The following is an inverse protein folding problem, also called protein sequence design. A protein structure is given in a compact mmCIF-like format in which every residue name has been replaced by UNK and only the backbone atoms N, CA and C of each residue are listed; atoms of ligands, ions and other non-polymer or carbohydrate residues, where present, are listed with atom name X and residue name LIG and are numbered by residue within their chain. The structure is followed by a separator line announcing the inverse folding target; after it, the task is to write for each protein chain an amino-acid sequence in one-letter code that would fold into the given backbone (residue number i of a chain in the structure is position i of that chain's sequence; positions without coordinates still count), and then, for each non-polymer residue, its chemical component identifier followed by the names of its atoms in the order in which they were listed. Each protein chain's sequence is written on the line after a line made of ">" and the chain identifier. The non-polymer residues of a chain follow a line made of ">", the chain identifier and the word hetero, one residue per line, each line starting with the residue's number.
data_IF_616173627767
#
_entry.id   IF_616173627767
#
_cell.length_a   1.000
_cell.length_b   1.000
_cell.length_c   1.000
_cell.angle_alpha   90.00
_cell.angle_beta   90.00
_cell.angle_gamma   90.00
#
_symmetry.space_group_name_H-M   'P 1'
#
loop_
_entity.id
_entity.type
_entity.pdbx_description
1 polymer ?
#
# COMPACT_ATOMS: atom_id res chain seq x y z
N UNK A 1 41.06 -1.06 -5.66
CA UNK A 1 39.75 -1.09 -6.57
C UNK A 1 41.12 -1.70 -7.50
N UNK A 2 40.66 -2.75 -8.71
CA UNK A 2 41.11 -3.05 -9.60
C UNK A 2 41.31 -1.88 -10.78
N UNK A 3 42.22 -1.93 -11.88
CA UNK A 3 42.26 -1.19 -12.21
C UNK A 3 40.75 -1.03 -13.84
N UNK A 4 40.72 -2.66 -13.81
CA UNK A 4 39.38 -2.87 -14.75
C UNK A 4 37.93 -1.94 -14.42
N UNK A 5 38.02 -1.83 -13.30
CA UNK A 5 36.89 -0.93 -12.24
C UNK A 5 36.90 0.34 -12.80
N UNK A 6 38.20 1.12 -12.57
CA UNK A 6 38.29 2.48 -13.03
C UNK A 6 38.15 2.77 -14.38
N UNK A 7 38.91 1.74 -15.31
CA UNK A 7 38.47 1.75 -17.04
C UNK A 7 36.84 1.53 -16.78
N UNK A 8 36.19 0.50 -16.59
CA UNK A 8 35.07 0.65 -16.86
C UNK A 8 34.30 1.83 -16.05
N UNK A 9 34.32 2.15 -15.12
CA UNK A 9 33.86 3.80 -14.64
C UNK A 9 34.01 4.70 -15.73
N UNK A 10 35.20 5.15 -16.15
CA UNK A 10 35.38 6.22 -16.99
C UNK A 10 34.76 5.73 -18.51
N UNK A 11 34.76 4.81 -18.90
CA UNK A 11 34.32 4.07 -20.20
C UNK A 11 32.83 4.31 -20.20
N UNK A 12 32.02 3.89 -19.00
CA UNK A 12 30.73 4.65 -18.91
C UNK A 12 30.20 5.68 -18.89
N UNK A 13 31.21 6.98 -18.46
CA UNK A 13 30.99 8.01 -18.88
C UNK A 13 31.66 8.50 -20.00
N UNK A 14 31.94 8.49 -21.09
CA UNK A 14 32.21 8.41 -22.06
C UNK A 14 33.29 8.68 -22.83
N UNK A 15 34.65 7.82 -22.08
CA UNK A 15 35.85 8.04 -22.37
C UNK A 15 36.30 6.62 -23.31
N UNK A 16 37.05 6.69 -24.04
CA UNK A 16 37.68 5.54 -24.81
C UNK A 16 38.41 4.46 -24.47
N UNK A 17 38.30 3.18 -24.25
CA UNK A 17 39.43 2.48 -24.10
C UNK A 17 40.49 2.66 -23.94
N UNK A 18 41.20 3.47 -24.94
CA UNK A 18 42.22 3.85 -25.53
C UNK A 18 43.03 5.28 -24.40
N UNK A 19 41.67 6.17 -24.42
CA UNK A 19 41.77 7.53 -23.28
C UNK A 19 41.88 6.87 -22.19
N UNK A 20 41.25 6.06 -21.53
CA UNK A 20 40.86 5.23 -19.98
C UNK A 20 42.68 4.75 -19.92
N UNK A 21 42.97 3.95 -21.16
CA UNK A 21 44.60 3.44 -20.59
C UNK A 21 45.50 4.41 -20.50
N UNK A 22 45.03 5.11 -21.64
CA UNK A 22 46.70 6.47 -21.71
C UNK A 22 46.12 7.52 -20.14
N UNK A 23 45.26 7.64 -19.99
CA UNK A 23 44.59 8.52 -18.52
C UNK A 23 45.50 7.93 -17.25
N UNK A 24 45.05 6.59 -17.10
CA UNK A 24 45.65 5.54 -16.37
C UNK A 24 46.61 5.76 -16.02
N UNK A 25 47.63 5.56 -17.30
CA UNK A 25 49.00 5.05 -17.17
C UNK A 25 49.60 6.64 -16.76
N UNK A 26 48.78 7.69 -17.48
CA UNK A 26 49.40 9.30 -16.68
C UNK A 26 49.19 9.38 -15.24
N UNK A 27 47.91 8.95 -14.80
CA UNK A 27 47.93 9.26 -13.53
C UNK A 27 48.76 8.43 -12.37
N UNK A 28 49.60 6.74 -13.02
CA UNK A 28 50.82 6.27 -12.64
C UNK A 28 51.91 7.24 -12.15
N UNK A 29 52.35 7.49 -13.45
CA UNK A 29 53.48 8.15 -14.00
C UNK A 29 53.63 9.58 -13.37
N UNK A 30 52.93 10.46 -13.58
CA UNK A 30 52.23 11.71 -13.24
C UNK A 30 52.84 12.50 -14.33
N UNK A 31 53.98 12.42 -14.93
CA UNK A 31 54.52 13.10 -16.40
C UNK A 31 55.31 12.11 -17.30
N UNK A 32 55.09 12.18 -18.42
CA UNK A 32 55.65 11.54 -19.72
C UNK A 32 55.53 11.76 -20.79
N UNK A 33 56.40 11.29 -21.88
CA UNK A 33 56.31 11.49 -22.96
C UNK A 33 55.76 10.53 -23.53
N UNK A 34 54.84 11.33 -24.88
CA UNK A 34 53.80 10.15 -25.81
C UNK A 34 54.32 9.07 -26.07
N UNK A 35 55.65 8.62 -26.32
CA UNK A 35 55.92 7.33 -27.04
C UNK A 35 56.36 6.35 -25.61
N UNK A 36 56.06 6.79 -24.14
CA UNK A 36 56.56 6.50 -22.88
C UNK A 36 54.80 6.46 -22.53
N UNK A 37 53.90 7.00 -22.69
CA UNK A 37 52.76 6.51 -22.55
C UNK A 37 51.79 5.94 -23.34
N UNK A 38 52.52 5.77 -24.54
CA UNK A 38 51.99 4.42 -25.55
C UNK A 38 52.41 3.28 -25.15
N UNK A 39 53.72 3.16 -24.41
CA UNK A 39 54.41 1.91 -24.29
C UNK A 39 53.89 1.51 -23.00
N UNK A 40 53.97 2.14 -21.72
CA UNK A 40 53.27 2.23 -20.78
C UNK A 40 51.41 1.50 -20.66
N UNK A 41 50.35 2.75 -21.60
CA UNK A 41 49.11 2.64 -21.64
C UNK A 41 48.92 0.97 -22.63
N UNK A 42 49.93 0.46 -23.34
CA UNK A 42 49.63 -0.31 -24.33
C UNK A 42 48.40 0.08 -25.80
N UNK A 43 49.06 1.39 -25.75
CA UNK A 43 47.85 2.41 -26.95
C UNK A 43 49.05 2.15 -28.08
N UNK A 44 48.52 1.75 -29.56
CA UNK A 44 49.41 1.52 -30.84
C UNK A 44 49.80 3.51 -30.65
N UNK A 45 51.32 3.25 -30.81
CA UNK A 45 52.08 4.60 -31.39
C UNK A 45 51.32 5.81 -32.39
N UNK A 46 51.02 5.15 -33.18
CA UNK A 46 50.26 5.65 -34.40
C UNK A 46 48.92 6.12 -33.63
N UNK A 47 48.00 5.93 -33.08
CA UNK A 47 46.65 6.71 -31.88
C UNK A 47 47.32 7.43 -30.85
N UNK A 48 48.66 7.51 -30.12
CA UNK A 48 49.07 8.05 -28.54
C UNK A 48 48.62 9.54 -29.00
N UNK A 49 48.75 10.05 -30.16
CA UNK A 49 48.93 11.72 -29.96
C UNK A 49 47.21 12.08 -30.20
N UNK A 50 46.39 11.55 -30.77
CA UNK A 50 44.99 11.87 -30.88
C UNK A 50 44.25 11.47 -29.61
N UNK A 51 44.56 10.08 -28.85
CA UNK A 51 44.27 10.05 -27.44
C UNK A 51 44.62 10.97 -26.68
N UNK A 52 45.86 11.48 -26.61
CA UNK A 52 46.15 12.42 -25.18
C UNK A 52 46.02 13.92 -26.33
N UNK A 53 45.22 14.46 -27.14
CA UNK A 53 44.88 15.23 -27.47
C UNK A 53 43.04 15.47 -27.33
N UNK A 54 42.67 14.57 -27.28
CA UNK A 54 41.29 14.17 -26.82
C UNK A 54 41.12 14.18 -25.18
N UNK A 55 41.60 13.59 -24.77
CA UNK A 55 42.07 13.82 -23.23
C UNK A 55 42.18 15.44 -22.78
N UNK A 56 43.37 15.88 -24.03
CA UNK A 56 43.33 17.16 -23.67
C UNK A 56 42.02 18.04 -23.76
N UNK A 57 41.65 18.14 -24.73
CA UNK A 57 40.45 18.92 -24.94
C UNK A 57 38.97 18.30 -23.88
N UNK A 58 39.20 17.37 -23.47
CA UNK A 58 38.55 16.71 -22.27
C UNK A 58 38.75 17.61 -20.52
N UNK A 59 39.82 18.06 -20.87
CA UNK A 59 40.88 18.99 -19.97
C UNK A 59 41.20 18.04 -18.48
N UNK A 60 41.59 15.91 -18.96
CA UNK A 60 41.56 15.45 -18.47
C UNK A 60 43.22 15.27 -18.11
N UNK A 61 44.12 15.99 -19.21
CA UNK A 61 45.33 15.98 -18.98
C UNK A 61 45.91 17.86 -19.44
N UNK A 62 47.46 17.97 -19.28
CA UNK A 62 47.50 18.83 -20.05
C UNK A 62 48.83 18.37 -20.53
N UNK A 63 49.11 19.09 -21.95
CA UNK A 63 50.28 18.43 -23.08
C UNK A 63 51.09 19.39 -23.13
N UNK A 64 52.38 19.38 -23.17
CA UNK A 64 53.21 20.76 -23.00
C UNK A 64 54.92 19.96 -24.36
N UNK A 65 55.98 20.62 -24.62
CA UNK A 65 56.71 20.40 -25.42
C UNK A 65 57.78 20.98 -24.51
N UNK A 66 58.98 20.05 -24.48
CA UNK A 66 60.10 20.24 -24.10
C UNK A 66 60.87 19.24 -24.52
N UNK A 67 61.29 19.43 -25.76
CA UNK A 67 62.28 18.67 -26.74
C UNK A 67 61.43 17.79 -27.66
N UNK A 68 60.37 17.33 -26.79
CA UNK A 68 59.38 15.87 -26.93
C UNK A 68 57.87 16.44 -26.27
N UNK A 69 56.87 16.11 -26.99
CA UNK A 69 55.25 16.16 -26.34
C UNK A 69 55.28 15.29 -25.21
N UNK A 70 55.12 15.93 -24.24
CA UNK A 70 54.80 15.50 -23.12
C UNK A 70 53.47 15.57 -22.64
N UNK A 71 53.20 14.66 -21.41
CA UNK A 71 51.51 15.02 -20.84
C UNK A 71 51.85 14.69 -19.65
N UNK A 72 50.89 15.46 -18.80
CA UNK A 72 50.49 14.87 -17.33
C UNK A 72 49.12 14.94 -17.01
N UNK A 73 48.79 14.45 -16.12
CA UNK A 73 46.84 14.46 -15.57
C UNK A 73 47.25 15.68 -14.86
N UNK A 74 45.85 16.53 -15.16
CA UNK A 74 45.34 17.03 -14.62
C UNK A 74 44.87 17.58 -12.88
N UNK A 75 44.49 18.08 -12.32
CA UNK A 75 44.18 17.83 -10.64
C UNK A 75 42.58 17.48 -11.74
N UNK A 76 42.28 16.53 -10.38
CA UNK A 76 41.36 15.14 -10.95
C UNK A 76 39.52 16.09 -10.89
N UNK A 77 39.83 16.88 -10.47
CA UNK A 77 38.65 17.63 -10.51
C UNK A 77 37.13 17.33 -11.68
N UNK A 78 38.00 17.64 -12.35
CA UNK A 78 36.98 17.40 -13.73
C UNK A 78 36.20 15.86 -13.97
N UNK A 79 37.70 15.15 -14.21
CA UNK A 79 37.31 14.03 -14.41
C UNK A 79 36.35 13.30 -13.20
N UNK A 80 36.30 13.80 -12.02
CA UNK A 80 35.28 13.29 -10.53
C UNK A 80 33.64 14.01 -11.35
N UNK A 81 34.07 15.37 -11.10
CA UNK A 81 32.65 15.82 -11.93
C UNK A 81 32.14 15.33 -13.09
N UNK A 82 33.03 14.68 -14.19
CA UNK A 82 32.18 14.35 -15.68
C UNK A 82 31.31 12.43 -14.74
N UNK A 83 32.41 11.94 -14.05
CA UNK A 83 31.88 10.58 -13.00
C UNK A 83 30.80 10.95 -12.24
N UNK A 84 30.54 11.87 -11.74
CA UNK A 84 29.68 12.44 -10.85
C UNK A 84 28.06 11.97 -11.40
N UNK A 85 28.28 13.24 -12.75
CA UNK A 85 27.08 13.86 -13.55
C UNK A 85 26.36 12.70 -13.98
N UNK A 86 27.35 11.70 -14.62
CA UNK A 86 27.13 9.85 -15.36
C UNK A 86 26.15 9.58 -14.11
N UNK A 87 26.53 9.47 -12.94
CA UNK A 87 25.97 8.42 -11.92
C UNK A 87 24.86 8.98 -11.44
N UNK A 88 24.64 10.74 -11.09
CA UNK A 88 22.95 11.34 -11.37
C UNK A 88 22.35 11.33 -12.34
N UNK A 89 22.80 11.09 -13.72
CA UNK A 89 22.46 10.48 -14.79
C UNK A 89 21.60 9.51 -15.32
N UNK A 90 22.35 8.27 -15.15
CA UNK A 90 22.12 7.16 -14.43
C UNK A 90 20.82 6.96 -13.24
N UNK A 91 20.69 7.64 -11.78
CA UNK A 91 19.91 7.44 -11.09
C UNK A 91 19.06 8.12 -11.47
N UNK A 92 18.66 9.47 -12.09
CA UNK A 92 17.68 9.64 -12.47
C UNK A 92 16.59 8.99 -13.21
N UNK A 93 17.52 8.66 -14.70
CA UNK A 93 16.69 7.52 -15.30
C UNK A 93 16.54 6.08 -15.18
N UNK A 94 17.10 5.71 -13.42
CA UNK A 94 16.58 4.55 -13.20
C UNK A 94 15.31 5.09 -12.07
N UNK A 95 14.84 6.07 -11.29
CA UNK A 95 13.68 6.56 -10.94
C UNK A 95 12.91 6.94 -11.91
N UNK A 96 13.32 7.80 -13.39
CA UNK A 96 12.34 7.77 -13.96
C UNK A 96 11.32 6.70 -14.78
N UNK A 97 12.49 5.40 -14.86
CA UNK A 97 11.37 4.25 -15.37
C UNK A 97 11.10 3.02 -14.06
N UNK A 98 11.36 3.93 -12.98
CA UNK A 98 10.21 3.61 -11.76
C UNK A 98 9.74 4.21 -11.66
N UNK A 99 8.88 5.33 -12.19
CA UNK A 99 7.88 5.87 -11.94
C UNK A 99 6.94 6.15 -13.02
N UNK A 100 7.18 5.66 -14.35
CA UNK A 100 6.72 5.17 -15.81
C UNK A 100 6.57 4.01 -15.64
N UNK A 101 7.07 2.86 -14.34
CA UNK A 101 6.80 1.57 -14.05
C UNK A 101 5.66 1.11 -13.41
N UNK A 102 5.62 2.69 -12.46
CA UNK A 102 4.04 2.68 -11.51
C UNK A 102 3.62 3.27 -11.95
N UNK A 103 3.79 3.55 -13.20
CA UNK A 103 2.40 4.45 -14.05
C UNK A 103 1.61 3.62 -15.31
N UNK A 104 1.63 2.54 -14.72
CA UNK A 104 0.15 1.57 -15.78
C UNK A 104 -1.03 2.71 -15.42
N UNK A 105 -1.79 2.76 -16.56
CA UNK A 105 -3.20 3.25 -16.86
C UNK A 105 -3.78 3.03 -15.99
N UNK A 106 -3.30 2.68 -14.51
CA UNK A 106 -4.32 2.93 -13.50
C UNK A 106 -5.64 3.27 -13.46
N UNK A 107 -5.61 4.84 -13.53
CA UNK A 107 -6.52 5.57 -13.14
C UNK A 107 -8.01 5.19 -14.58
N UNK A 108 -8.01 4.48 -15.70
CA UNK A 108 -8.58 4.10 -16.60
C UNK A 108 -9.17 2.82 -16.25
N UNK A 109 -8.45 1.67 -15.67
CA UNK A 109 -8.56 0.27 -15.28
C UNK A 109 -9.43 -0.35 -13.85
N UNK A 110 -10.49 -0.06 -14.24
CA UNK A 110 -11.10 -0.50 -12.51
C UNK A 110 -10.73 -1.64 -12.31
N UNK A 111 -10.13 -2.37 -12.47
CA UNK A 111 -9.04 -3.60 -12.34
C UNK A 111 -7.96 -3.73 -13.50
N UNK A 112 -6.69 -3.91 -12.49
CA UNK A 112 -5.44 -4.27 -12.52
C UNK A 112 -4.98 -5.36 -12.16
N UNK A 113 -4.05 -6.57 -13.06
CA UNK A 113 -3.90 -7.63 -12.53
C UNK A 113 -1.85 -7.09 -12.61
N UNK A 114 -1.17 -7.85 -11.50
CA UNK A 114 0.40 -6.84 -11.54
C UNK A 114 0.65 -8.34 -11.62
N UNK A 115 2.14 -8.75 -11.69
CA UNK A 115 3.14 -9.71 -11.44
C UNK A 115 3.90 -9.86 -10.18
N UNK A 116 4.25 -7.82 -9.43
CA UNK A 116 4.88 -8.82 -8.61
C UNK A 116 3.78 -8.43 -7.21
N UNK A 117 3.72 -9.59 -6.12
CA UNK A 117 3.43 -8.94 -4.94
C UNK A 117 3.27 -7.78 -4.14
N UNK A 118 4.73 -7.23 -4.20
CA UNK A 118 5.33 -5.60 -4.25
C UNK A 118 4.25 -4.44 -4.20
N UNK A 119 4.35 -4.48 -5.79
CA UNK A 119 2.60 -3.60 -5.99
C UNK A 119 1.78 -3.87 -5.54
N UNK A 120 1.29 -4.45 -4.99
CA UNK A 120 0.07 -4.91 -4.02
C UNK A 120 0.14 -3.87 -2.94
N UNK A 121 1.43 -4.15 -2.18
CA UNK A 121 1.87 -3.71 -1.03
C UNK A 121 1.94 -2.37 -1.10
N UNK A 122 2.73 -1.46 -2.21
CA UNK A 122 2.88 -0.16 -2.29
C UNK A 122 1.51 0.64 -2.53
N UNK A 123 0.94 0.19 -3.10
CA UNK A 123 -0.64 0.54 -3.42
C UNK A 123 -1.70 0.20 -1.94
N UNK A 124 -1.63 -1.22 -1.51
CA UNK A 124 -2.07 -1.46 -0.20
C UNK A 124 -1.62 0.43 0.84
N UNK A 125 -0.59 0.49 1.05
CA UNK A 125 -0.16 1.67 1.83
C UNK A 125 -0.10 2.63 1.46
N UNK A 126 -0.78 2.64 0.41
CA UNK A 126 -0.72 4.00 -0.02
C UNK A 126 -2.28 4.42 0.27
N UNK A 127 -3.32 3.62 -0.34
CA UNK A 127 -4.88 3.87 -0.15
C UNK A 127 -4.98 3.65 1.18
N UNK A 128 -4.50 2.88 2.33
CA UNK A 128 -4.35 2.93 3.71
C UNK A 128 -4.17 4.37 4.58
N UNK A 129 -3.12 5.16 3.66
CA UNK A 129 -2.75 6.50 4.47
C UNK A 129 -4.00 7.49 3.71
N UNK A 130 -5.13 7.24 2.49
CA UNK A 130 -5.67 7.78 2.01
C UNK A 130 -7.27 7.61 2.63
N UNK A 131 -6.83 6.25 3.09
CA UNK A 131 -8.74 6.30 3.46
C UNK A 131 -9.40 7.07 4.69
N UNK A 132 -10.53 7.23 4.83
CA UNK A 132 -11.67 8.08 5.09
C UNK A 132 -12.56 7.78 6.17
N UNK A 133 -12.82 6.63 5.91
CA UNK A 133 -14.18 6.20 6.30
C UNK A 133 -13.90 4.38 7.15
N UNK A 134 -13.50 3.29 6.47
CA UNK A 134 -13.47 2.05 6.84
C UNK A 134 -12.10 1.25 5.90
N UNK A 135 -11.49 0.63 6.69
CA UNK A 135 -10.45 -0.64 6.25
C UNK A 135 -10.64 -1.39 6.52
N UNK A 136 -10.85 -2.70 5.66
CA UNK A 136 -11.02 -4.28 6.25
C UNK A 136 -9.67 -4.50 5.38
N UNK A 137 -8.70 -5.45 6.12
CA UNK A 137 -7.58 -5.58 5.97
C UNK A 137 -7.59 -7.64 6.35
N UNK A 138 -7.50 -8.15 5.60
CA UNK A 138 -6.89 -9.79 6.18
C UNK A 138 -5.15 -9.81 5.83
N UNK A 139 -4.40 -9.87 6.54
CA UNK A 139 -2.85 -10.61 6.32
C UNK A 139 -2.21 -11.13 7.42
N UNK A 140 -1.14 -11.19 7.16
CA UNK A 140 -0.23 -12.21 8.13
C UNK A 140 0.42 -11.11 9.12
N UNK A 141 0.93 -12.13 10.69
CA UNK A 141 1.80 -10.94 11.03
C UNK A 141 2.93 -10.06 10.59
N UNK A 142 3.94 -10.81 9.84
CA UNK A 142 4.96 -9.84 9.14
C UNK A 142 4.11 -8.51 7.94
N UNK A 143 3.24 -8.60 7.53
CA UNK A 143 2.49 -7.75 6.56
C UNK A 143 1.75 -6.88 7.99
N UNK A 144 1.25 -6.89 8.85
CA UNK A 144 1.42 -6.04 10.35
C UNK A 144 2.39 -5.75 10.37
N UNK A 145 3.23 -5.98 10.42
CA UNK A 145 4.52 -5.14 11.28
C UNK A 145 4.81 -4.26 10.10
N UNK A 146 4.79 -4.76 8.67
CA UNK A 146 5.09 -3.29 7.55
C UNK A 146 3.79 -2.51 7.49
N UNK A 147 2.86 -3.04 8.03
CA UNK A 147 1.67 -1.46 7.77
C UNK A 147 1.14 -1.26 9.09
N UNK A 148 2.01 -1.45 9.80
CA UNK A 148 1.25 -0.90 11.63
C UNK A 148 1.36 0.37 11.56
N UNK A 149 2.72 1.36 11.18
CA UNK A 149 2.63 3.39 11.08
C UNK A 149 1.49 3.35 10.16
N UNK A 150 1.05 2.93 9.45
CA UNK A 150 0.14 3.22 8.22
C UNK A 150 -1.78 3.17 8.94
N UNK A 151 -1.58 1.94 9.39
CA UNK A 151 -2.87 1.25 10.16
C UNK A 151 -3.31 2.36 11.86
N UNK A 152 -1.96 2.63 12.02
CA UNK A 152 -2.21 3.68 13.36
C UNK A 152 -2.52 4.95 13.06
N UNK A 153 -2.12 5.81 12.03
CA UNK A 153 -2.19 6.77 11.40
C UNK A 153 -4.04 6.81 11.18
N UNK A 154 -4.62 5.76 10.31
CA UNK A 154 -5.76 5.70 10.09
C UNK A 154 -6.72 5.78 11.42
N UNK A 155 -6.70 4.86 12.06
CA UNK A 155 -6.91 4.77 12.99
C UNK A 155 -6.97 6.34 13.92
N UNK A 156 -5.86 6.81 13.96
CA UNK A 156 -5.76 8.49 14.74
C UNK A 156 -6.76 9.63 14.01
N UNK A 157 -7.56 9.43 12.87
CA UNK A 157 -7.89 10.11 11.91
C UNK A 157 -9.30 9.04 12.07
N UNK A 158 -9.51 8.74 12.90
CA UNK A 158 -11.45 7.73 12.92
C UNK A 158 -11.33 7.14 12.23
N UNK A 159 -10.79 6.28 11.33
CA UNK A 159 -10.60 5.14 10.06
C UNK A 159 -11.28 3.82 10.58
N UNK A 160 -12.29 3.31 10.56
CA UNK A 160 -13.02 1.80 11.15
C UNK A 160 -12.00 0.87 10.33
N UNK A 161 -11.14 0.76 11.20
CA UNK A 161 -10.01 -0.55 11.07
C UNK A 161 -10.50 -1.94 11.59
N UNK A 162 -10.92 -2.72 10.46
CA UNK A 162 -11.38 -4.22 10.61
C UNK A 162 -10.26 -5.10 10.30
N UNK A 163 -9.65 -6.10 10.79
CA UNK A 163 -8.58 -6.81 10.69
C UNK A 163 -8.45 -8.18 11.39
N UNK A 164 -8.33 -8.82 9.97
CA UNK A 164 -8.11 -10.33 10.06
C UNK A 164 -6.94 -10.61 10.24
N UNK A 165 -5.77 -11.56 10.89
CA UNK A 165 -4.51 -11.71 11.28
C UNK A 165 -4.61 -13.96 11.04
N UNK A 166 -4.03 -13.55 10.28
CA UNK A 166 -3.48 -15.59 10.10
C UNK A 166 -2.21 -15.51 9.59
N UNK A 167 -1.39 -16.10 10.79
CA UNK A 167 -0.52 -16.45 10.92
C UNK A 167 0.12 -17.59 9.94
N UNK A 168 1.02 -17.58 9.42
CA UNK A 168 2.09 -19.01 8.56
C UNK A 168 1.54 -20.51 8.27
N UNK A 169 1.13 -20.57 7.56
CA UNK A 169 0.35 -22.22 7.84
C UNK A 169 1.17 -23.59 8.71
N UNK A 170 2.56 -23.66 9.14
CA UNK A 170 3.46 -24.21 9.59
C UNK A 170 3.39 -23.93 11.05
N UNK A 171 2.65 -22.55 11.69
CA UNK A 171 2.79 -22.24 12.91
C UNK A 171 2.10 -21.22 13.80
N UNK A 172 1.01 -22.13 14.70
CA UNK A 172 0.43 -21.87 15.82
C UNK A 172 0.83 -20.72 16.34
N UNK A 173 1.08 -19.15 16.27
CA UNK A 173 1.61 -18.21 17.12
C UNK A 173 0.50 -17.83 17.98
N UNK A 174 0.81 -17.30 19.27
CA UNK A 174 0.21 -16.79 20.06
C UNK A 174 -0.38 -15.65 20.22
N UNK A 175 -2.05 -15.06 20.07
CA UNK A 175 -2.71 -14.25 19.95
C UNK A 175 -1.58 -12.87 20.63
N UNK A 176 -1.56 -13.52 22.19
CA UNK A 176 -0.77 -12.41 23.54
C UNK A 176 0.18 -11.50 22.36
N UNK A 177 1.35 -12.25 21.41
CA UNK A 177 2.29 -11.91 20.83
C UNK A 177 1.74 -10.66 19.48
N UNK A 178 0.94 -10.86 19.41
CA UNK A 178 0.45 -9.48 18.95
C UNK A 178 -0.73 -8.37 19.46
N UNK A 179 -0.76 -8.44 20.57
CA UNK A 179 -1.35 -8.21 21.24
C UNK A 179 -1.41 -6.20 21.37
N UNK A 180 0.02 -5.97 21.46
CA UNK A 180 0.67 -4.62 21.73
C UNK A 180 0.26 -4.36 20.09
N UNK A 181 0.26 -4.67 18.62
CA UNK A 181 -0.06 -3.95 17.57
C UNK A 181 -1.40 -3.61 17.56
N UNK A 182 -2.51 -4.23 18.15
CA UNK A 182 -3.84 -3.68 18.04
C UNK A 182 -4.06 -2.25 18.86
N UNK A 183 -3.02 -1.75 19.97
CA UNK A 183 -3.59 -1.15 20.76
C UNK A 183 -3.34 0.16 19.76
N UNK A 184 -4.50 0.68 19.80
CA UNK A 184 -4.78 2.40 19.46
C UNK A 184 -4.47 2.49 17.37
N UNK A 185 -4.53 1.41 17.09
CA UNK A 185 -4.23 1.03 16.00
C UNK A 185 -5.50 -0.07 15.14
N UNK A 186 -6.28 -0.29 15.22
CA UNK A 186 -6.91 -1.37 15.38
C UNK A 186 -8.49 -1.27 16.14
N UNK A 187 -9.80 -1.36 15.57
CA UNK A 187 -11.04 -1.28 15.87
C UNK A 187 -11.62 -2.86 16.63
N UNK A 188 -11.51 -3.64 15.54
CA UNK A 188 -11.21 -4.78 15.91
C UNK A 188 -10.63 -5.76 15.43
N UNK A 189 -9.78 -6.77 15.74
CA UNK A 189 -8.72 -8.02 15.25
C UNK A 189 -9.66 -9.20 15.65
N UNK A 190 -9.27 -10.16 14.21
CA UNK A 190 -10.00 -11.36 14.71
C UNK A 190 -9.20 -12.14 14.52
N UNK A 191 -8.89 -13.33 15.09
CA UNK A 191 -7.50 -14.18 14.58
C UNK A 191 -8.50 -15.83 13.63
N UNK A 192 -7.36 -16.22 12.74
CA UNK A 192 -7.57 -17.33 11.80
C UNK A 192 -6.61 -17.83 11.40
N UNK A 193 -6.64 -19.38 11.95
CA UNK A 193 -5.56 -20.24 11.55
C UNK A 193 -5.71 -20.82 10.30
N UNK A 194 -6.40 -21.21 9.30
CA UNK A 194 -6.47 -21.30 7.80
C UNK A 194 -6.07 -20.35 7.14
N UNK A 195 -4.58 -21.02 6.19
CA UNK A 195 -4.23 -20.11 5.17
C UNK A 195 -5.10 -19.13 3.91
N UNK A 196 -4.87 -17.68 4.54
CA UNK A 196 -5.62 -16.87 3.99
C UNK A 196 -4.98 -15.76 3.05
N UNK A 197 -5.38 -15.55 1.69
CA UNK A 197 -4.93 -14.39 1.35
C UNK A 197 -4.94 -12.95 1.38
N UNK A 198 -3.90 -12.42 1.11
CA UNK A 198 -3.62 -10.96 1.09
C UNK A 198 -5.19 -10.07 1.00
N UNK A 199 -5.72 -9.69 1.53
CA UNK A 199 -7.15 -8.66 0.83
C UNK A 199 -7.43 -7.17 1.31
N UNK A 200 -7.04 -6.39 1.36
CA UNK A 200 -7.24 -5.29 1.88
C UNK A 200 -8.45 -4.54 0.84
N UNK A 201 -9.69 -3.65 1.66
CA UNK A 201 -10.29 -3.41 0.85
C UNK A 201 -10.82 -1.58 1.92
N UNK A 202 -10.60 -0.69 1.12
CA UNK A 202 -10.61 0.60 1.77
C UNK A 202 -11.90 1.63 1.49
N UNK A 203 -12.71 2.04 1.84
CA UNK A 203 -13.68 2.98 1.34
C UNK A 203 -14.59 2.68 0.42
N UNK A 204 -14.75 0.89 0.59
CA UNK A 204 -16.07 0.41 -0.77
C UNK A 204 -14.90 0.57 -1.99
N UNK A 205 -13.94 1.21 -2.36
CA UNK A 205 -14.06 1.26 -3.77
C UNK A 205 -12.93 0.75 -4.19
N UNK A 206 -11.71 0.51 -3.29
CA UNK A 206 -10.66 0.66 -3.45
C UNK A 206 -10.23 -1.29 -2.66
N UNK A 207 -9.35 -1.95 -3.90
CA UNK A 207 -9.12 -3.35 -3.04
C UNK A 207 -7.56 -3.72 -3.64
N UNK A 208 -6.86 -4.33 -2.45
CA UNK A 208 -5.54 -4.69 -3.31
C UNK A 208 -5.87 -6.30 -2.88
N UNK A 209 -5.51 -7.57 -3.21
CA UNK A 209 -5.59 -8.92 -3.11
C UNK A 209 -4.36 -9.24 -3.92
N UNK A 210 -4.00 -10.36 -2.99
CA UNK A 210 -2.67 -11.35 -3.30
C UNK A 210 -2.86 -12.80 -2.75
N UNK A 211 -3.10 -13.86 -3.59
CA UNK A 211 -3.18 -15.00 -2.92
C UNK A 211 -1.96 -15.43 -2.24
N UNK A 212 -2.48 -16.60 -0.94
CA UNK A 212 -1.85 -17.41 -0.13
C UNK A 212 -0.12 -17.67 -0.57
N UNK A 213 0.72 -16.84 -0.34
CA UNK A 213 2.05 -17.55 -0.61
C UNK A 213 2.77 -18.34 -0.34
N UNK A 214 1.53 -19.94 -0.02
CA UNK A 214 2.01 -21.12 -0.42
C UNK A 214 1.76 -21.72 -1.83
N UNK A 215 0.86 -20.73 -3.13
CA UNK A 215 0.73 -21.18 -3.84
C UNK A 215 2.27 -20.94 -4.38
N UNK A 216 2.31 -22.33 -5.76
CA UNK A 216 3.44 -21.74 -6.72
C UNK A 216 3.67 -20.65 -7.08
N UNK A 217 4.71 -20.06 -7.10
CA UNK A 217 5.44 -18.81 -8.29
C UNK A 217 4.81 -18.55 -9.51
N UNK A 218 4.32 -19.34 -10.46
CA UNK A 218 3.99 -18.85 -11.39
C UNK A 218 2.21 -18.42 -11.50
N UNK A 219 1.19 -19.00 -10.12
CA UNK A 219 0.22 -18.73 -9.15
C UNK A 219 0.43 -17.10 -8.38
N UNK A 220 1.55 -16.26 -8.52
CA UNK A 220 2.13 -14.85 -7.19
C UNK A 220 1.28 -14.20 -8.43
N UNK A 221 0.49 -13.60 -8.07
CA UNK A 221 -0.28 -12.38 -9.11
C UNK A 221 -0.77 -11.41 -8.10
N UNK A 222 -0.81 -10.03 -7.88
CA UNK A 222 -1.84 -9.07 -7.35
C UNK A 222 -2.82 -8.75 -8.38
N UNK A 223 -4.01 -8.49 -7.68
CA UNK A 223 -5.26 -7.91 -8.56
C UNK A 223 -5.65 -6.41 -7.47
N UNK A 224 -5.26 -5.35 -8.40
CA UNK A 224 -5.81 -4.25 -7.78
C UNK A 224 -6.98 -4.03 -8.39
N UNK A 225 -8.03 -3.26 -7.62
CA UNK A 225 -9.72 -3.18 -8.39
C UNK A 225 -10.19 -1.50 -7.46
N UNK A 226 -10.41 -0.71 -8.50
CA UNK A 226 -10.62 0.52 -7.99
C UNK A 226 -12.27 0.89 -9.09
N UNK A 227 -13.10 0.14 -8.13
CA UNK A 227 -14.68 0.09 -8.52
C UNK A 227 -15.86 -0.74 -7.32
N UNK A 228 -16.54 0.66 -6.97
CA UNK A 228 -17.33 0.38 -6.21
C UNK A 228 -18.35 -0.92 -6.39
N UNK A 229 -18.36 -1.40 -7.57
CA UNK A 229 -19.59 -2.73 -7.73
C UNK A 229 -18.70 -3.46 -7.52
N UNK A 230 -17.46 -3.79 -7.97
CA UNK A 230 -16.41 -5.28 -8.07
C UNK A 230 -16.21 -5.15 -6.67
N UNK A 231 -15.70 -3.97 -6.04
CA UNK A 231 -15.51 -4.46 -4.47
C UNK A 231 -16.08 -5.28 -3.39
N UNK A 232 -17.67 -4.53 -3.85
CA UNK A 232 -18.69 -5.34 -3.48
C UNK A 232 -18.61 -7.00 -3.08
N UNK A 233 -17.85 -7.62 -4.44
CA UNK A 233 -17.70 -9.12 -4.46
C UNK A 233 -16.33 -9.32 -3.25
N UNK A 234 -15.63 -8.63 -2.99
CA UNK A 234 -14.55 -9.09 -2.14
C UNK A 234 -14.65 -8.65 -0.75
N UNK A 235 -15.66 -7.78 -0.28
CA UNK A 235 -16.67 -7.04 0.77
C UNK A 235 -17.13 -8.30 1.40
N UNK A 236 -17.56 -9.50 0.51
CA UNK A 236 -18.58 -10.33 0.37
C UNK A 236 -17.82 -11.73 1.11
N UNK A 237 -16.55 -12.07 0.14
CA UNK A 237 -15.48 -12.70 0.66
C UNK A 237 -14.86 -12.58 1.46
N UNK A 238 -14.86 -10.98 2.10
CA UNK A 238 -14.30 -10.76 3.30
C UNK A 238 -15.13 -10.96 4.83
N UNK A 239 -16.38 -10.71 4.69
CA UNK A 239 -17.56 -10.73 5.44
C UNK A 239 -17.65 -11.96 6.02
N UNK A 240 -17.71 -13.03 4.76
CA UNK A 240 -18.48 -14.26 4.70
C UNK A 240 -17.04 -15.84 5.02
N UNK A 241 -15.94 -14.90 4.81
CA UNK A 241 -14.68 -16.12 4.52
C UNK A 241 -13.73 -15.90 5.51
N UNK A 242 -13.45 -14.52 6.10
CA UNK A 242 -12.62 -14.03 6.50
C UNK A 242 -12.79 -13.07 7.74
N UNK A 243 -13.82 -12.53 7.91
CA UNK A 243 -14.14 -11.84 9.01
C UNK A 243 -15.33 -12.44 9.98
N UNK A 244 -16.50 -12.80 10.02
CA UNK A 244 -17.65 -13.26 10.44
C UNK A 244 -17.65 -14.41 11.38
N UNK A 245 -17.23 -15.20 10.90
CA UNK A 245 -16.88 -16.33 11.84
C UNK A 245 -15.50 -17.05 12.40
N UNK A 246 -14.71 -15.56 12.50
CA UNK A 246 -13.45 -15.80 13.36
C UNK A 246 -13.10 -15.34 14.74
N UNK A 247 -12.31 -15.65 15.32
CA UNK A 247 -12.29 -15.89 17.22
C UNK A 247 -11.81 -13.83 16.95
N UNK A 248 -12.90 -13.19 17.82
CA UNK A 248 -12.72 -11.71 18.67
C UNK A 248 -11.42 -12.19 19.30
N UNK A 249 -10.37 -11.40 18.66
CA UNK A 249 -9.01 -11.80 19.97
C UNK A 249 -8.56 -10.25 20.69
N UNK A 250 -9.06 -8.85 19.73
CA UNK A 250 -9.05 -7.23 20.11
C UNK A 250 -10.38 -6.83 19.99
N UNK A 251 -10.93 -5.39 20.70
CA UNK A 251 -12.12 -5.04 20.43
C UNK A 251 -12.21 -3.85 21.42
N UNK A 252 -11.85 -2.50 20.63
CA UNK A 252 -12.11 -1.44 20.91
C UNK A 252 -13.42 -1.09 22.00
N UNK A 253 -14.84 -2.29 21.25
CA UNK A 253 -15.35 -2.08 21.68
C UNK A 253 -16.42 -2.89 22.94
N UNK A 254 -16.12 -1.90 24.19
CA UNK A 254 -16.43 -2.57 25.30
C UNK A 254 -17.44 -3.20 25.44
N UNK A 255 -18.71 -3.22 24.91
CA UNK A 255 -20.32 -3.86 25.18
C UNK A 255 -20.73 -2.19 25.87
N UNK A 256 -20.11 -1.11 25.99
CA UNK A 256 -20.38 0.41 26.38
C UNK A 256 -20.79 1.06 24.85
N UNK A 257 -21.70 1.73 25.19
CA UNK A 257 -22.33 2.40 24.23
C UNK A 257 -21.90 4.21 24.70
N UNK A 258 -21.37 5.18 23.50
CA UNK A 258 -21.60 4.67 22.21
C UNK A 258 -21.24 3.86 21.49
N UNK A 259 -21.15 3.20 20.36
CA UNK A 259 -20.14 2.38 20.02
C UNK A 259 -20.67 2.20 18.19
N UNK A 260 -19.58 2.45 17.50
CA UNK A 260 -19.62 2.75 16.21
C UNK A 260 -19.78 1.30 15.22
N UNK A 261 -20.35 1.42 13.81
CA UNK A 261 -20.47 0.45 12.77
C UNK A 261 -20.14 1.30 11.83
N UNK A 262 -19.64 0.66 10.79
CA UNK A 262 -19.65 0.90 8.98
C UNK A 262 -20.37 -0.50 8.22
N UNK A 263 -20.82 -1.63 8.93
CA UNK A 263 -21.80 -2.41 8.26
C UNK A 263 -23.14 -2.45 9.25
N UNK A 264 -23.98 -2.22 8.64
CA UNK A 264 -25.22 -2.37 8.59
C UNK A 264 -25.91 -3.62 9.95
N UNK A 265 -24.97 -4.90 9.26
CA UNK A 265 -25.56 -5.79 9.99
C UNK A 265 -24.83 -6.44 11.25
N UNK A 266 -23.67 -5.71 11.41
CA UNK A 266 -22.91 -5.58 12.90
C UNK A 266 -23.65 -4.79 13.88
N UNK A 267 -24.16 -3.73 12.88
CA UNK A 267 -25.33 -2.53 14.07
C UNK A 267 -26.44 -3.30 14.43
N UNK A 268 -26.96 -4.17 13.64
CA UNK A 268 -28.55 -4.08 13.90
C UNK A 268 -28.50 -5.68 14.79
N UNK A 269 -27.38 -6.37 14.59
CA UNK A 269 -26.80 -7.83 15.52
C UNK A 269 -26.57 -6.91 17.11
N UNK A 270 -25.87 -6.10 17.13
CA UNK A 270 -25.78 -5.03 18.64
C UNK A 270 -26.86 -4.53 18.89
N UNK A 271 -27.86 -3.97 18.41
CA UNK A 271 -28.99 -2.84 18.24
C UNK A 271 -30.41 -4.20 19.48
N UNK A 272 -30.74 -5.06 18.11
CA UNK A 272 -31.44 -5.76 18.03
C UNK A 272 -31.75 -6.43 19.27
N UNK A 273 -31.45 -6.77 19.86
CA UNK A 273 -31.62 -7.51 21.65
C UNK A 273 -31.96 -6.29 22.47
N UNK A 274 -31.08 -5.34 22.35
CA UNK A 274 -31.49 -3.91 23.35
C UNK A 274 -33.08 -3.11 22.64
N UNK A 275 -33.67 -3.22 21.63
CA UNK A 275 -34.72 -3.19 20.48
C UNK A 275 -35.36 -4.07 21.15
N UNK A 276 -35.23 -5.40 20.69
CA UNK A 276 -36.61 -5.90 21.27
C UNK A 276 -36.92 -6.38 22.62
N UNK A 277 -35.59 -5.98 23.40
CA UNK A 277 -36.06 -5.94 25.13
C UNK A 277 -36.93 -4.14 25.61
N UNK A 278 -37.42 -3.84 23.97
CA UNK A 278 -38.19 -2.69 24.33
C UNK A 278 -37.54 -1.36 25.12
N UNK A 279 -35.91 -1.32 25.25
CA UNK A 279 -34.99 -0.19 25.61
C UNK A 279 -35.16 0.62 23.90
N UNK A 280 -35.29 2.33 24.65
CA UNK A 280 -34.64 3.22 23.51
C UNK A 280 -33.68 3.52 22.69
N UNK A 281 -33.86 3.22 21.28
CA UNK A 281 -32.17 3.26 21.08
C UNK A 281 -32.58 4.47 19.99
N UNK A 282 -31.12 5.21 19.87
CA UNK A 282 -30.96 6.26 19.19
C UNK A 282 -29.95 5.57 18.35
N UNK A 283 -30.08 6.41 17.02
CA UNK A 283 -28.93 5.83 15.90
C UNK A 283 -29.11 6.91 15.43
N UNK A 284 -27.48 7.36 15.21
CA UNK A 284 -26.76 8.50 14.31
C UNK A 284 -26.18 7.48 12.68
N UNK A 285 -26.78 8.36 11.79
CA UNK A 285 -26.42 7.77 10.50
C UNK A 285 -25.56 8.63 9.64
N UNK A 286 -24.22 8.22 9.37
CA UNK A 286 -23.42 9.13 8.04
C UNK A 286 -23.92 7.93 6.75
N UNK A 287 -23.93 8.73 5.91
CA UNK A 287 -24.15 8.57 4.35
C UNK A 287 -25.04 9.39 3.35
N UNK A 288 -25.64 8.45 2.44
CA UNK A 288 -25.89 9.79 1.26
C UNK A 288 -27.54 9.15 0.94
N UNK A 289 -28.29 10.40 0.35
CA UNK A 289 -29.62 9.92 -0.08
C UNK A 289 -29.43 8.92 -1.39
N UNK A 290 -30.79 8.56 -1.23
CA UNK A 290 -30.41 7.19 -2.74
C UNK A 290 -30.96 8.03 -3.48
N UNK A 291 -31.83 9.15 -3.39
CA UNK A 291 -32.11 9.83 -5.00
C UNK A 291 -31.55 10.28 -5.44
N UNK A 292 -30.98 11.33 -4.81
CA UNK A 292 -29.38 12.54 -5.49
C UNK A 292 -28.08 12.46 -5.03
N UNK A 293 -27.87 11.06 -4.41
CA UNK A 293 -26.17 11.44 -4.02
C UNK A 293 -25.87 12.48 -2.77
N UNK A 294 -27.14 12.82 -2.49
CA UNK A 294 -25.94 14.25 -1.49
C UNK A 294 -25.64 13.63 -0.10
N UNK A 295 -25.24 14.00 0.60
CA UNK A 295 -24.45 13.77 1.90
C UNK A 295 -25.55 13.86 2.91
N UNK A 296 -25.85 13.11 3.78
CA UNK A 296 -26.58 12.97 5.18
C UNK A 296 -26.09 12.35 6.38
N UNK A 297 -26.16 13.83 7.44
CA UNK A 297 -26.02 12.79 8.79
C UNK A 297 -27.36 13.77 9.56
N UNK A 298 -27.77 12.33 9.73
CA UNK A 298 -29.17 12.01 10.61
C UNK A 298 -29.16 10.95 12.13
N UNK A 299 -29.62 11.88 12.68
CA UNK A 299 -29.64 11.45 14.16
C UNK A 299 -31.49 10.87 14.33
N UNK A 300 -31.66 9.92 15.10
CA UNK A 300 -33.07 9.67 15.15
C UNK A 300 -33.44 8.36 15.97
N UNK A 301 -34.62 8.28 16.23
CA UNK A 301 -35.35 7.27 17.08
C UNK A 301 -35.52 5.99 16.44
N UNK A 302 -34.58 4.78 16.93
CA UNK A 302 -35.13 3.29 16.26
C UNK A 302 -36.32 3.06 16.23
N UNK A 303 -37.31 2.75 15.51
CA UNK A 303 -38.81 2.63 15.35
C UNK A 303 -38.68 1.26 14.70
N UNK A 304 -37.87 0.42 13.74
CA UNK A 304 -38.36 -0.85 13.23
C UNK A 304 -36.85 -1.50 12.52
N UNK A 305 -37.18 -2.49 12.70
CA UNK A 305 -35.53 -3.05 12.20
C UNK A 305 -35.90 -4.81 11.40
N UNK A 306 -35.83 -4.65 10.59
CA UNK A 306 -36.12 -5.78 9.16
C UNK A 306 -34.67 -6.34 9.05
N UNK A 307 -34.53 -7.89 9.73
CA UNK A 307 -33.34 -8.23 9.74
C UNK A 307 -33.88 -9.52 10.13
N UNK A 308 -33.42 -10.76 9.04
CA UNK A 308 -33.81 -12.39 9.61
C UNK A 308 -32.72 -13.01 9.69
N UNK A 309 -32.22 -12.66 11.05
CA UNK A 309 -30.85 -13.62 11.78
C UNK A 309 -32.18 -14.20 13.22
N UNK A 310 -31.94 -15.02 13.26
CA UNK A 310 -32.63 -15.63 14.40
C UNK A 310 -32.05 -15.55 15.74
N UNK A 311 -31.00 -14.76 15.88
CA UNK A 311 -30.23 -14.13 16.58
C UNK A 311 -29.57 -15.21 17.81
N UNK A 312 -28.74 -15.83 17.73
CA UNK A 312 -28.37 -16.87 19.27
C UNK A 312 -26.78 -16.06 19.56
N UNK A 313 -27.19 -15.91 20.47
CA UNK A 313 -26.26 -14.89 21.46
C UNK A 313 -24.61 -15.67 21.71
N UNK A 314 -23.85 -15.39 21.09
CA UNK A 314 -22.32 -16.15 20.85
C UNK A 314 -22.13 -16.67 19.44
N UNK A 315 -23.11 -16.50 18.56
CA UNK A 315 -23.44 -17.14 17.74
C UNK A 315 -22.81 -16.67 16.51
N UNK A 316 -22.17 -17.37 15.61
CA UNK A 316 -21.79 -16.90 13.82
C UNK A 316 -23.46 -16.35 13.07
N UNK A 317 -23.96 -15.40 12.41
CA UNK A 317 -25.07 -15.37 11.73
C UNK A 317 -24.88 -16.63 10.61
N UNK A 318 -25.84 -17.27 9.94
CA UNK A 318 -26.37 -17.96 8.87
C UNK A 318 -25.62 -16.98 7.85
N UNK A 319 -25.37 -17.88 7.01
CA UNK A 319 -25.29 -17.66 5.61
C UNK A 319 -26.15 -16.61 4.82
N UNK A 320 -26.97 -17.24 5.26
CA UNK A 320 -28.66 -16.91 4.39
C UNK A 320 -28.94 -15.41 4.80
N UNK A 321 -28.29 -14.82 5.77
CA UNK A 321 -28.46 -13.42 6.41
C UNK A 321 -28.02 -12.19 5.76
N UNK A 322 -26.88 -12.82 5.06
CA UNK A 322 -26.02 -12.09 4.11
C UNK A 322 -27.09 -11.82 2.48
N UNK A 323 -27.47 -12.61 2.57
CA UNK A 323 -28.43 -12.10 1.45
C UNK A 323 -30.20 -11.70 1.56
N UNK A 324 -30.35 -11.90 2.68
CA UNK A 324 -31.50 -11.52 3.76
C UNK A 324 -31.68 -9.54 3.43
N UNK A 325 -32.71 -9.15 4.17
CA UNK A 325 -32.92 -7.51 3.96
C UNK A 325 -32.23 -7.27 4.97
N UNK A 326 -31.41 -6.14 5.19
CA UNK A 326 -30.83 -5.74 6.34
C UNK A 326 -31.28 -4.01 6.47
N UNK A 327 -32.55 -3.52 7.13
CA UNK A 327 -33.03 -2.23 7.29
C UNK A 327 -33.22 -1.87 8.57
N UNK A 328 -33.08 -0.40 8.71
CA UNK A 328 -32.84 0.51 9.88
C UNK A 328 -34.63 1.20 9.45
N UNK A 329 -35.34 1.16 10.59
CA UNK A 329 -36.43 3.09 10.35
C UNK A 329 -35.82 3.76 11.69
N UNK A 330 -35.54 4.72 11.33
CA UNK A 330 -35.47 6.40 12.28
C UNK A 330 -36.29 6.57 11.92
N UNK A 331 -37.33 7.37 13.06
CA UNK A 331 -38.01 8.58 13.46
C UNK A 331 -37.17 10.12 13.56
N UNK A 332 -36.80 10.59 12.89
CA UNK A 332 -36.25 11.82 12.92
C UNK A 332 -36.83 13.09 12.83
N UNK A 333 -37.00 13.81 14.03
CA UNK A 333 -37.90 15.30 13.37
C UNK A 333 -39.63 14.85 12.85
N UNK A 334 -40.07 13.78 13.28
CA UNK A 334 -41.31 13.60 13.08
C UNK A 334 -41.41 13.02 11.74
N UNK A 335 -40.54 12.48 11.23
CA UNK A 335 -40.30 12.15 10.27
C UNK A 335 -39.94 10.57 9.61
N UNK A 336 -40.14 9.39 9.31
CA UNK A 336 -39.94 8.40 9.30
C UNK A 336 -38.95 7.80 8.06
N UNK A 337 -37.72 7.83 8.45
CA UNK A 337 -36.13 7.27 7.18
C UNK A 337 -36.04 5.86 7.05
N UNK A 338 -35.96 5.34 5.79
CA UNK A 338 -35.35 3.41 5.54
C UNK A 338 -33.92 4.15 5.52
N UNK A 339 -33.14 3.10 6.12
CA UNK A 339 -31.64 3.20 5.93
C UNK A 339 -31.43 1.94 5.64
N UNK A 340 -30.34 1.82 4.91
CA UNK A 340 -29.84 0.19 4.24
C UNK A 340 -28.38 1.12 4.23
N UNK A 341 -27.28 -0.62 4.51
CA UNK A 341 -25.98 -0.56 4.26
C UNK A 341 -25.71 -0.54 2.98
N UNK A 342 -24.40 -0.41 2.73
CA UNK A 342 -23.54 -0.34 1.41
C UNK A 342 -24.16 -1.27 0.58
N UNK A 343 -24.98 -0.28 -0.49
CA UNK A 343 -25.57 -1.07 -1.87
C UNK A 343 -26.95 -0.97 -1.48
N UNK A 344 -27.70 -0.14 -0.61
CA UNK A 344 -29.28 -0.18 -0.27
C UNK A 344 -30.33 0.09 -1.60
N UNK A 345 -30.91 -0.64 -1.76
CA UNK A 345 -31.80 -0.51 -3.18
C UNK A 345 -32.91 0.13 -3.02
N UNK A 346 -33.58 0.30 -1.74
CA UNK A 346 -35.09 0.52 -1.76
C UNK A 346 -35.15 1.19 -0.34
N UNK A 347 -34.15 1.42 0.26
CA UNK A 347 -33.99 2.16 0.97
C UNK A 347 -33.69 4.01 1.22
N UNK A 348 -34.14 4.68 1.81
CA UNK A 348 -34.06 6.26 1.46
C UNK A 348 -32.84 6.99 1.94
N UNK A 349 -32.03 6.16 2.46
CA UNK A 349 -30.19 6.06 3.09
C UNK A 349 -29.67 5.20 2.85
N UNK A 350 -28.23 5.44 1.96
CA UNK A 350 -27.23 4.62 2.15
C UNK A 350 -26.69 4.63 3.12
N UNK A 351 -26.01 4.20 4.23
CA UNK A 351 -25.48 4.19 5.33
C UNK A 351 -23.98 3.96 5.17
N UNK A 352 -23.35 4.82 5.71
CA UNK A 352 -21.70 4.49 5.53
C UNK A 352 -21.32 4.38 7.14
N UNK A 353 -21.57 4.59 8.41
CA UNK A 353 -21.04 4.85 9.52
C UNK A 353 -22.88 5.01 9.89
N UNK A 354 -22.56 4.25 11.25
CA UNK A 354 -23.93 3.76 12.49
C UNK A 354 -23.17 4.23 13.33
N UNK A 355 -23.56 5.23 14.36
CA UNK A 355 -23.51 5.42 15.33
C UNK A 355 -24.15 5.32 16.70
N UNK A 356 -24.40 3.86 17.56
CA UNK A 356 -25.74 3.40 18.42
C UNK A 356 -25.33 4.39 19.62
N UNK A 357 -26.20 4.63 20.29
CA UNK A 357 -26.48 5.49 21.49
C UNK A 357 -27.40 4.81 21.83
N UNK A 358 -27.37 4.59 23.40
CA UNK A 358 -28.99 4.15 24.18
C UNK A 358 -29.42 5.55 25.35
N UNK A 359 -30.56 5.74 25.15
CA UNK A 359 -31.09 6.18 26.36
C UNK A 359 -31.66 5.27 27.27
N UNK A 360 -31.25 5.53 28.09
CA UNK A 360 -31.75 4.52 28.93
C UNK A 360 -33.29 5.44 29.40
N UNK A 361 -34.22 5.04 29.52
CA UNK A 361 -35.76 5.66 29.57
C UNK A 361 -36.25 5.53 31.08
N UNK A 362 -36.38 6.59 31.96
CA UNK A 362 -36.86 6.51 32.90
C UNK A 362 -38.13 5.28 33.47
#
# INVERSE_FOLDING_TARGET
>A
MKTEQLRGALQSAGVTQYEADAYIALLERGSAAAVEVAEASGVPQARIYDVLRNLANKGYIETYEEGTLKAHANDPKTVVEDLEDYAETITTAASEIQERWQEPDIEKSKVSVVSQPRTVYDRARAWIKEAETEIQIALTPKQLDDLHDVLCDAYQRDVVVKLTLTPPSDTTLPVEEFSDRFENCVYEARYRDLPTPFVLLVDRTNVCFAPEASLPTASQYGVIVQDYSLSRVFDWFFQTALWTHWTVVYSTRTQSLPATYTNIRECIRHMKPLFDDGKRVVLTVEGHYREDGNPIELMGEVTNIVYADPYVEGESPPLETFISEAQITLDADGKSYKVGGWGALMEDIEAERFTVELIDNR
#
